data_IF_961976381615
#
_entry.id   IF_961976381615
#
_cell.length_a   1.000
_cell.length_b   1.000
_cell.length_c   1.000
_cell.angle_alpha   90.00
_cell.angle_beta   90.00
_cell.angle_gamma   90.00
#
_symmetry.space_group_name_H-M   'P 1'
#
loop_
_entity.id
_entity.type
_entity.pdbx_description
1 polymer ?
#
# COMPACT_ATOMS: atom_id res chain seq x y z
N UNK A 1 -9.85 -15.23 6.16
CA UNK A 1 -9.38 -15.89 4.54
C UNK A 1 -7.78 -15.41 4.46
N UNK A 2 -7.21 -14.27 4.93
CA UNK A 2 -5.71 -13.71 4.71
C UNK A 2 -5.23 -14.85 5.81
N UNK A 3 -3.45 -15.14 5.21
CA UNK A 3 -3.15 -14.79 4.00
C UNK A 3 -3.07 -15.87 2.88
N UNK A 4 -4.06 -16.85 2.46
CA UNK A 4 -4.21 -17.93 1.77
C UNK A 4 -4.10 -17.01 0.31
N UNK A 5 -4.90 -16.34 -0.23
CA UNK A 5 -4.99 -16.04 -1.37
C UNK A 5 -3.57 -15.20 -1.94
N UNK A 6 -2.54 -14.85 -0.99
CA UNK A 6 -1.02 -14.62 -1.88
C UNK A 6 -0.73 -15.23 -2.17
N UNK A 7 -0.31 -16.32 -0.93
CA UNK A 7 -0.03 -17.79 -1.12
C UNK A 7 -0.52 -18.20 -2.97
N UNK A 8 -1.24 -18.45 -3.11
CA UNK A 8 -1.97 -19.30 -3.84
C UNK A 8 -1.71 -18.09 -5.59
N UNK A 9 -1.30 -17.04 -4.96
CA UNK A 9 -1.45 -15.54 -6.25
C UNK A 9 0.35 -16.14 -6.60
N UNK A 10 1.29 -16.14 -5.71
CA UNK A 10 2.41 -16.49 -5.39
C UNK A 10 2.93 -17.75 -6.39
N UNK A 11 2.38 -18.34 -5.95
CA UNK A 11 2.56 -20.05 -6.36
C UNK A 11 2.45 -19.71 -8.09
N UNK A 12 1.27 -19.32 -8.26
CA UNK A 12 0.66 -19.45 -9.60
C UNK A 12 2.14 -18.43 -10.77
N UNK A 13 1.87 -17.63 -9.64
CA UNK A 13 3.44 -16.58 -10.44
C UNK A 13 4.78 -17.33 -10.45
N UNK A 14 4.98 -17.55 -10.01
CA UNK A 14 6.38 -19.09 -9.69
C UNK A 14 6.00 -20.24 -10.79
N UNK A 15 4.88 -20.84 -10.82
CA UNK A 15 4.38 -21.24 -11.91
C UNK A 15 4.97 -20.65 -13.08
N UNK A 16 4.19 -19.61 -13.85
CA UNK A 16 4.29 -18.81 -14.73
C UNK A 16 6.08 -18.46 -15.44
N UNK A 17 6.72 -18.27 -14.58
CA UNK A 17 7.95 -17.53 -14.34
C UNK A 17 8.32 -19.26 -14.64
N UNK A 18 8.39 -20.23 -14.24
CA UNK A 18 9.28 -21.45 -14.59
C UNK A 18 8.70 -21.96 -16.39
N UNK A 19 7.62 -21.78 -16.48
CA UNK A 19 7.04 -23.04 -17.38
C UNK A 19 7.12 -21.44 -18.66
N UNK A 20 6.89 -20.44 -18.43
CA UNK A 20 6.36 -19.17 -19.85
C UNK A 20 8.13 -18.70 -19.60
N UNK A 21 9.39 -18.29 -19.18
CA UNK A 21 10.19 -18.26 -19.26
C UNK A 21 10.95 -18.55 -20.84
N UNK A 22 11.42 -17.46 -21.48
CA UNK A 22 11.62 -17.45 -22.96
C UNK A 22 13.11 -18.59 -22.42
N UNK A 23 13.49 -19.86 -23.42
CA UNK A 23 14.37 -20.42 -23.46
C UNK A 23 15.99 -19.63 -23.30
N UNK A 24 16.79 -19.74 -22.49
CA UNK A 24 17.79 -18.50 -22.19
C UNK A 24 18.91 -18.63 -23.68
N UNK A 25 18.63 -19.74 -24.41
CA UNK A 25 19.84 -19.66 -25.43
C UNK A 25 18.34 -18.87 -26.88
N UNK A 26 17.42 -18.19 -26.61
CA UNK A 26 17.09 -17.59 -27.72
C UNK A 26 17.59 -15.86 -26.98
N UNK A 27 18.52 -15.43 -28.20
CA UNK A 27 18.77 -14.37 -27.93
C UNK A 27 18.50 -13.46 -29.53
N UNK A 28 17.76 -12.77 -29.64
CA UNK A 28 18.04 -11.48 -30.57
C UNK A 28 18.66 -10.64 -31.08
N UNK A 29 19.35 -10.33 -32.08
CA UNK A 29 20.02 -9.57 -32.51
C UNK A 29 19.34 -8.28 -32.84
N UNK A 30 19.78 -6.91 -32.03
CA UNK A 30 19.08 -5.83 -32.32
C UNK A 30 19.81 -5.21 -33.71
N UNK A 31 19.27 -4.18 -33.90
CA UNK A 31 19.99 -3.77 -35.56
C UNK A 31 21.17 -3.19 -35.11
N UNK A 32 21.66 -3.03 -34.34
CA UNK A 32 23.71 -2.83 -33.56
C UNK A 32 24.24 -4.35 -33.54
N UNK A 33 23.26 -5.27 -33.79
CA UNK A 33 24.43 -6.75 -33.90
C UNK A 33 24.16 -6.73 -32.17
N UNK A 34 24.07 -6.51 -31.29
CA UNK A 34 23.89 -6.71 -29.97
C UNK A 34 22.94 -8.06 -29.66
N UNK A 35 23.38 -9.23 -28.95
CA UNK A 35 22.85 -9.83 -28.09
C UNK A 35 21.78 -9.72 -27.60
N UNK A 36 20.33 -9.57 -27.48
CA UNK A 36 19.55 -9.20 -26.71
C UNK A 36 18.68 -10.50 -26.23
N UNK A 37 18.74 -10.68 -24.93
CA UNK A 37 17.77 -12.12 -24.26
C UNK A 37 16.42 -11.50 -24.41
N UNK A 38 15.75 -12.52 -25.51
CA UNK A 38 13.98 -12.44 -25.37
C UNK A 38 13.73 -11.93 -23.59
N UNK A 39 13.05 -10.97 -23.41
CA UNK A 39 11.98 -10.41 -22.45
C UNK A 39 10.70 -10.70 -22.45
N UNK A 40 9.91 -11.26 -21.52
CA UNK A 40 8.52 -11.44 -21.69
C UNK A 40 7.82 -10.75 -20.13
N UNK A 41 7.59 -9.67 -20.50
CA UNK A 41 6.46 -8.51 -19.50
C UNK A 41 5.47 -9.50 -19.41
N UNK A 42 5.08 -9.31 -18.15
CA UNK A 42 4.04 -9.76 -17.01
C UNK A 42 3.27 -8.64 -16.86
N UNK A 43 2.05 -8.47 -17.15
CA UNK A 43 0.63 -7.42 -16.41
C UNK A 43 -0.12 -7.95 -15.31
N UNK A 44 -0.17 -7.35 -14.50
CA UNK A 44 -1.06 -7.83 -13.57
C UNK A 44 -2.20 -6.82 -13.59
N UNK A 45 -3.69 -8.01 -13.64
CA UNK A 45 -4.83 -6.83 -13.17
C UNK A 45 -5.43 -7.16 -12.04
N UNK A 46 -6.05 -6.75 -11.45
CA UNK A 46 -6.56 -6.76 -10.00
C UNK A 46 -8.03 -5.80 -10.05
N UNK A 47 -9.40 -6.37 -9.55
CA UNK A 47 -10.29 -5.65 -9.37
C UNK A 47 -10.85 -5.97 -7.92
N UNK A 48 -11.37 -4.95 -7.20
CA UNK A 48 -11.67 -4.43 -5.35
C UNK A 48 -10.93 -5.15 -4.32
N UNK A 49 -11.04 -6.67 -4.20
CA UNK A 49 -9.81 -7.59 -3.24
C UNK A 49 -8.60 -7.84 -3.48
N UNK A 50 -8.78 -8.31 -4.86
CA UNK A 50 -7.41 -8.20 -5.30
C UNK A 50 -7.11 -7.46 -5.82
N UNK A 51 -7.42 -5.98 -6.20
CA UNK A 51 -6.20 -4.84 -6.73
C UNK A 51 -5.62 -4.56 -5.83
N UNK A 52 -6.02 -4.87 -4.24
CA UNK A 52 -4.87 -3.89 -3.43
C UNK A 52 -4.24 -5.26 -3.50
N UNK A 53 -4.01 -6.85 -3.96
CA UNK A 53 -3.10 -7.61 -3.83
C UNK A 53 -2.49 -7.86 -4.70
N UNK A 54 -2.83 -7.36 -6.36
CA UNK A 54 -2.50 -7.32 -7.55
C UNK A 54 -1.40 -6.04 -7.19
N UNK A 55 -1.75 -5.14 -6.46
CA UNK A 55 -1.07 -3.88 -6.09
C UNK A 55 0.61 -4.07 -5.31
N UNK A 56 0.31 -4.67 -4.38
CA UNK A 56 1.16 -4.98 -3.37
C UNK A 56 2.42 -6.01 -4.16
N UNK A 57 1.55 -7.24 -4.95
CA UNK A 57 2.60 -8.07 -5.40
C UNK A 57 3.24 -7.47 -6.76
N UNK A 58 2.70 -6.73 -7.56
CA UNK A 58 3.34 -5.93 -8.72
C UNK A 58 4.69 -4.98 -8.45
N UNK A 59 4.69 -4.27 -6.79
CA UNK A 59 5.46 -3.36 -5.95
C UNK A 59 6.63 -4.65 -5.66
N UNK A 60 6.42 -6.01 -5.11
CA UNK A 60 7.41 -6.60 -4.72
C UNK A 60 7.91 -7.51 -6.10
N UNK A 61 7.23 -7.60 -7.19
CA UNK A 61 7.51 -8.65 -8.00
C UNK A 61 8.25 -7.49 -9.06
N UNK A 62 8.05 -6.13 -9.19
CA UNK A 62 9.07 -5.72 -10.53
C UNK A 62 10.77 -6.14 -10.23
N UNK A 63 10.75 -6.31 -11.13
CA UNK A 63 12.33 -6.65 -11.19
C UNK A 63 12.80 -5.87 -12.49
N UNK A 64 13.35 -4.85 -12.30
CA UNK A 64 13.60 -4.92 -13.87
C UNK A 64 14.84 -5.75 -14.57
N UNK A 65 16.27 -6.09 -13.97
CA UNK A 65 16.97 -6.98 -14.07
C UNK A 65 16.68 -7.95 -14.80
N UNK A 66 15.87 -8.39 -14.11
CA UNK A 66 15.03 -10.21 -14.57
C UNK A 66 14.25 -9.88 -16.06
N UNK A 67 14.24 -10.97 -16.72
CA UNK A 67 13.83 -11.30 -17.99
C UNK A 67 12.42 -11.63 -18.25
N UNK A 68 12.01 -12.28 -16.60
CA UNK A 68 10.58 -12.34 -16.42
C UNK A 68 10.27 -11.74 -15.52
N UNK A 69 9.60 -10.73 -15.12
CA UNK A 69 9.14 -9.95 -14.24
C UNK A 69 7.62 -9.08 -14.45
N UNK A 70 7.28 -8.63 -13.26
CA UNK A 70 5.68 -7.82 -14.04
C UNK A 70 6.47 -6.58 -13.72
N UNK A 71 5.72 -6.08 -15.16
CA UNK A 71 6.51 -4.62 -15.94
C UNK A 71 4.66 -3.44 -15.57
N UNK A 72 3.78 -3.29 -15.55
CA UNK A 72 3.07 -2.54 -15.17
C UNK A 72 1.55 -3.35 -14.61
N UNK A 73 0.97 -2.86 -13.70
CA UNK A 73 0.08 -3.13 -13.28
C UNK A 73 -1.38 -2.21 -13.51
N UNK A 74 -2.41 -2.97 -13.29
CA UNK A 74 -4.17 -2.20 -13.23
C UNK A 74 -4.97 -2.54 -12.09
N UNK A 75 -5.45 -1.92 -11.48
CA UNK A 75 -5.63 -1.81 -9.98
C UNK A 75 -7.09 -0.68 -10.44
N UNK A 76 -8.59 -1.73 -10.18
CA UNK A 76 -10.07 -1.19 -10.45
C UNK A 76 -10.42 -1.34 -9.08
N UNK A 77 -10.81 -0.22 -8.90
CA UNK A 77 -11.84 0.07 -7.36
C UNK A 77 -11.17 -0.78 -5.93
N UNK A 78 -9.61 -0.55 -6.04
CA UNK A 78 -9.17 -1.20 -4.57
C UNK A 78 -9.18 -0.52 -3.70
N UNK A 79 -9.05 -1.44 -2.63
CA UNK A 79 -8.92 -1.10 -1.33
C UNK A 79 -7.11 -1.23 -1.16
N UNK A 80 -6.56 0.03 -0.71
CA UNK A 80 -5.04 0.26 -0.95
C UNK A 80 -4.45 0.00 0.46
N UNK A 81 -5.62 0.20 1.61
CA UNK A 81 -4.92 0.48 3.08
C UNK A 81 -6.23 -0.23 3.85
N UNK A 82 -5.86 -0.85 4.71
CA UNK A 82 -6.97 -1.66 5.52
C UNK A 82 -6.96 -1.10 6.99
N UNK A 83 -5.84 -0.33 6.97
CA UNK A 83 -5.46 0.39 8.27
C UNK A 83 -6.48 1.59 8.25
N UNK A 84 -6.77 2.26 7.39
CA UNK A 84 -7.70 3.14 7.35
C UNK A 84 -9.42 2.83 7.83
N UNK A 85 -9.47 2.09 8.10
CA UNK A 85 -10.50 1.25 8.76
C UNK A 85 -10.50 0.85 10.18
N UNK A 86 -9.00 1.54 10.62
CA UNK A 86 -8.85 1.64 12.31
C UNK A 86 -8.86 3.15 12.64
N UNK A 87 -9.95 3.48 13.28
CA UNK A 87 -10.46 5.04 14.38
C UNK A 87 -9.28 4.63 15.41
N UNK A 88 -9.47 5.76 16.25
CA UNK A 88 -9.15 5.92 17.68
C UNK A 88 -10.10 6.70 18.50
N UNK A 89 -10.46 6.18 19.36
CA UNK A 89 -11.55 6.25 20.45
C UNK A 89 -11.23 7.76 20.65
N UNK A 90 -12.00 8.66 21.67
CA UNK A 90 -11.95 9.76 22.21
C UNK A 90 -10.79 9.47 23.41
N UNK A 91 -10.55 7.98 23.47
CA UNK A 91 -9.77 7.76 24.91
C UNK A 91 -8.21 7.39 24.57
N UNK A 92 -7.83 7.53 22.70
CA UNK A 92 -6.35 6.88 22.51
C UNK A 92 -6.31 5.54 21.87
N UNK A 93 -7.64 4.80 21.98
CA UNK A 93 -7.99 3.35 21.36
C UNK A 93 -8.06 2.78 20.33
N UNK A 94 -7.24 2.45 19.64
CA UNK A 94 -7.50 1.78 17.82
C UNK A 94 -8.83 0.68 18.31
N UNK A 95 -9.62 1.13 17.90
CA UNK A 95 -10.90 0.52 16.81
C UNK A 95 -11.30 0.27 15.64
N UNK A 96 -11.61 -1.07 15.33
CA UNK A 96 -12.07 -1.10 13.69
C UNK A 96 -13.15 -0.73 13.54
N UNK A 97 -13.17 0.23 12.61
CA UNK A 97 -14.55 0.72 12.28
C UNK A 97 -15.37 -0.02 11.65
N UNK A 98 -17.08 0.38 12.02
CA UNK A 98 -18.25 -0.63 11.61
C UNK A 98 -18.06 -1.45 10.93
N UNK A 99 -18.29 -2.52 10.36
CA UNK A 99 -19.11 -3.32 9.47
C UNK A 99 -19.31 -2.83 8.14
N UNK A 100 -20.15 -1.93 8.50
CA UNK A 100 -20.76 -0.60 7.39
C UNK A 100 -20.11 0.03 6.64
N UNK A 101 -18.86 0.32 7.13
CA UNK A 101 -17.77 1.48 6.21
C UNK A 101 -16.91 0.10 4.90
N UNK A 102 -17.10 -0.80 5.68
CA UNK A 102 -15.77 -2.22 4.81
C UNK A 102 -17.01 -2.86 3.61
N UNK A 103 -18.17 -3.04 4.34
CA UNK A 103 -19.53 -3.40 3.43
C UNK A 103 -19.77 -2.38 2.23
N UNK A 104 -19.70 -1.28 2.52
CA UNK A 104 -19.97 -0.01 0.95
C UNK A 104 -18.98 0.10 0.53
N UNK A 105 -17.27 0.10 1.27
CA UNK A 105 -16.32 -0.36 0.62
C UNK A 105 -16.23 -1.40 -0.18
N UNK A 106 -16.75 -2.36 -0.06
CA UNK A 106 -16.43 -4.00 -0.83
C UNK A 106 -17.68 -4.31 -0.56
N UNK A 107 -18.60 -4.55 -2.09
CA UNK A 107 -19.66 -5.08 -2.32
C UNK A 107 -19.24 -6.85 -2.42
N UNK A 108 -20.18 -7.56 -1.88
CA UNK A 108 -20.08 -8.94 -1.19
C UNK A 108 -19.00 -9.66 0.13
N UNK A 109 -18.11 -8.55 1.12
CA UNK A 109 -17.98 -8.40 2.59
C UNK A 109 -18.60 -7.96 3.58
N UNK A 110 -19.39 -9.07 4.44
CA UNK A 110 -19.68 -8.47 5.01
C UNK A 110 -19.11 -8.03 6.52
N UNK A 111 -18.14 -8.13 7.26
CA UNK A 111 -17.21 -7.74 8.07
C UNK A 111 -15.35 -7.89 7.83
N UNK A 112 -15.03 -7.15 8.55
CA UNK A 112 -13.35 -7.48 8.37
C UNK A 112 -12.96 -8.84 9.64
N UNK A 113 -13.82 -9.77 10.22
CA UNK A 113 -13.51 -10.85 10.34
C UNK A 113 -13.49 -11.83 9.52
N UNK A 114 -14.46 -11.70 8.27
CA UNK A 114 -14.38 -12.91 7.45
C UNK A 114 -13.02 -12.69 6.34
N UNK A 115 -12.37 -11.59 6.83
CA UNK A 115 -11.29 -11.27 5.44
C UNK A 115 -9.87 -11.70 6.40
N UNK A 116 -9.88 -10.98 7.46
CA UNK A 116 -8.79 -11.21 8.44
C UNK A 116 -9.00 -11.99 10.17
N UNK A 117 -7.76 -12.68 10.09
CA UNK A 117 -8.46 -13.89 11.33
C UNK A 117 -7.84 -12.71 12.57
N UNK A 118 -6.59 -12.13 12.37
CA UNK A 118 -6.26 -10.92 13.74
C UNK A 118 -6.28 -9.50 13.54
N UNK A 119 -6.46 -8.72 14.24
CA UNK A 119 -6.41 -7.47 13.97
C UNK A 119 -4.74 -7.08 13.52
N UNK A 120 -3.78 -7.48 13.34
CA UNK A 120 -2.61 -7.52 13.11
C UNK A 120 -2.19 -8.09 11.45
N UNK A 121 -3.58 -8.35 10.52
CA UNK A 121 -3.15 -9.06 9.42
C UNK A 121 -4.15 -7.95 8.59
N UNK A 122 -4.02 -6.60 9.28
CA UNK A 122 -4.77 -5.29 8.40
C UNK A 122 -3.29 -4.47 8.19
N UNK A 123 -2.56 -5.34 9.22
CA UNK A 123 -1.31 -3.91 9.22
C UNK A 123 -0.05 -4.71 8.73
N UNK A 124 -0.76 -6.05 7.65
CA UNK A 124 0.66 -6.51 6.58
C UNK A 124 0.99 -5.71 5.23
N UNK A 125 1.75 -5.59 5.04
CA UNK A 125 2.31 -4.63 3.71
C UNK A 125 1.16 -5.60 2.08
N UNK A 126 0.95 -6.51 2.83
CA UNK A 126 1.21 -7.37 1.08
C UNK A 126 -0.87 -7.01 0.91
N UNK A 127 -1.25 -6.80 2.31
CA UNK A 127 -2.87 -6.41 2.52
C UNK A 127 -3.18 -5.25 2.03
N UNK A 128 -2.46 -4.41 2.82
CA UNK A 128 -2.18 -3.08 2.64
C UNK A 128 -0.84 -2.60 2.00
N UNK A 129 -1.03 -2.76 0.55
CA UNK A 129 0.14 -1.89 -0.23
C UNK A 129 0.46 -0.62 0.40
N UNK A 130 -0.18 0.45 0.50
CA UNK A 130 0.49 1.65 1.01
C UNK A 130 1.88 1.38 1.94
N UNK A 131 1.49 0.70 3.01
CA UNK A 131 2.20 0.39 3.80
C UNK A 131 3.81 0.36 2.97
N UNK A 132 3.57 -0.26 2.10
CA UNK A 132 5.44 -0.03 1.65
C UNK A 132 6.02 1.21 0.77
N UNK A 133 5.06 2.31 1.25
CA UNK A 133 5.56 3.52 1.04
C UNK A 133 5.44 4.00 2.35
N UNK A 134 4.79 4.02 3.24
CA UNK A 134 4.46 4.76 4.38
C UNK A 134 4.60 4.08 5.85
N UNK A 135 4.82 4.26 7.04
CA UNK A 135 4.04 4.02 8.24
C UNK A 135 2.68 4.16 8.37
N UNK A 136 2.42 2.58 9.10
CA UNK A 136 0.53 3.14 9.14
C UNK A 136 0.44 4.26 9.97
N UNK A 137 1.22 4.76 11.33
CA UNK A 137 1.10 5.44 12.66
C UNK A 137 0.19 5.33 13.42
N UNK A 138 -0.58 3.86 13.42
CA UNK A 138 -0.49 3.51 15.23
C UNK A 138 0.24 2.54 15.08
N UNK A 139 0.88 2.42 16.66
CA UNK A 139 1.65 1.83 16.92
C UNK A 139 1.47 0.82 17.72
N UNK A 140 0.44 0.43 17.61
CA UNK A 140 -1.00 -0.81 18.11
C UNK A 140 -2.11 -1.39 17.51
N UNK A 141 -2.12 -2.53 17.15
CA UNK A 141 -3.33 -2.94 16.30
C UNK A 141 -4.56 -2.93 17.28
N UNK A 142 -5.89 -2.75 17.17
CA UNK A 142 -6.74 -3.22 17.94
C UNK A 142 -6.91 -4.12 18.27
N UNK A 143 -7.45 -4.80 19.56
CA UNK A 143 -7.52 -6.36 20.24
C UNK A 143 -8.44 -7.26 19.55
N UNK A 144 -9.09 -6.81 19.01
CA UNK A 144 -10.47 -7.55 18.32
C UNK A 144 -10.39 -6.71 16.83
N UNK A 145 -10.90 -7.18 15.82
CA UNK A 145 -11.79 -6.65 14.69
C UNK A 145 -13.08 -6.58 14.77
N UNK A 146 -13.55 -6.08 15.58
CA UNK A 146 -14.99 -6.03 16.39
C UNK A 146 -14.78 -4.56 17.55
N UNK A 147 -15.55 -3.65 17.48
CA UNK A 147 -15.80 -2.36 18.11
C UNK A 147 -15.91 -2.39 19.57
N UNK A 148 -17.10 -3.53 20.09
CA UNK A 148 -17.95 -3.59 21.26
C UNK A 148 -17.04 -4.55 22.09
N UNK A 149 -16.34 -6.02 21.59
CA UNK A 149 -15.24 -6.62 21.80
C UNK A 149 -13.88 -5.65 22.47
N UNK A 150 -13.61 -5.34 21.09
CA UNK A 150 -11.80 -4.52 21.07
C UNK A 150 -12.69 -3.61 23.06
N UNK A 151 -13.31 -3.06 23.23
CA UNK A 151 -13.58 -2.32 24.26
C UNK A 151 -13.54 -3.32 25.30
N UNK A 152 -14.63 -3.96 25.46
CA UNK A 152 -14.84 -4.97 26.66
C UNK A 152 -13.04 -5.51 27.10
N UNK A 153 -12.95 -6.12 25.91
CA UNK A 153 -10.97 -6.59 26.36
C UNK A 153 -10.33 -6.18 26.94
N UNK A 154 -10.52 -4.39 26.45
CA UNK A 154 -9.27 -3.51 26.85
C UNK A 154 -9.42 -3.02 28.24
N UNK A 155 -10.94 -2.95 28.62
CA UNK A 155 -11.83 -2.66 29.91
C UNK A 155 -11.20 -3.54 31.26
N UNK A 156 -11.54 -4.98 30.28
CA UNK A 156 -10.91 -6.07 31.31
C UNK A 156 -9.13 -6.12 31.82
N UNK A 157 -8.55 -5.69 30.58
CA UNK A 157 -6.96 -5.91 30.74
C UNK A 157 -6.60 -4.45 31.43
N UNK A 158 -7.15 -3.44 31.23
CA UNK A 158 -6.66 -2.36 32.53
C UNK A 158 -7.44 -2.80 33.87
N UNK A 159 -8.62 -3.18 33.65
CA UNK A 159 -8.74 -4.01 35.39
C UNK A 159 -7.74 -4.83 36.19
N UNK A 160 -6.91 -6.42 35.13
CA UNK A 160 -6.28 -6.83 35.80
C UNK A 160 -5.46 -5.75 35.88
N UNK A 161 -4.61 -5.26 35.24
CA UNK A 161 -3.65 -4.47 35.72
C UNK A 161 -3.74 -3.55 36.96
N UNK A 162 -4.57 -3.04 37.41
CA UNK A 162 -4.64 -2.09 38.25
C UNK A 162 -5.29 -3.18 39.88
N UNK A 163 -5.27 -4.35 39.67
CA UNK A 163 -5.37 -5.42 40.65
C UNK A 163 -4.23 -6.10 40.90
N UNK A 164 -3.01 -6.28 39.70
CA UNK A 164 -1.59 -6.53 39.73
C UNK A 164 -0.83 -5.32 40.34
N UNK A 165 -0.98 -4.14 40.06
CA UNK A 165 -0.93 -2.79 41.00
C UNK A 165 -0.77 -3.20 42.56
N UNK A 166 -2.59 -2.86 42.35
CA UNK A 166 -2.61 -3.19 44.28
C UNK A 166 -1.82 -4.39 44.76
N UNK A 167 -1.89 -5.58 44.23
CA UNK A 167 -1.08 -6.27 44.76
C UNK A 167 0.54 -6.19 44.64
N UNK A 168 1.42 -5.71 43.90
CA UNK A 168 2.49 -5.30 44.00
C UNK A 168 2.75 -4.16 45.42
N UNK A 169 1.64 -3.08 45.29
CA UNK A 169 1.73 -1.90 46.53
C UNK A 169 1.42 -2.78 48.21
N UNK A 170 1.44 -3.75 48.10
CA UNK A 170 0.86 -4.93 48.96
C UNK A 170 2.02 -5.26 49.24
N UNK A 171 2.55 -6.07 48.52
CA UNK A 171 4.33 -6.38 48.52
C UNK A 171 4.92 -5.85 48.71
N UNK A 172 5.42 -4.62 48.08
CA UNK A 172 6.48 -3.96 48.26
C UNK A 172 6.45 -2.33 49.14
N UNK A 173 5.88 -2.19 50.58
CA UNK A 173 6.10 -0.97 51.31
C UNK A 173 7.34 -0.31 51.07
N UNK A 174 8.25 -0.31 50.32
CA UNK A 174 9.44 0.28 50.68
C UNK A 174 9.70 0.98 49.02
N UNK A 175 9.33 0.71 48.05
CA UNK A 175 10.12 1.53 47.03
C UNK A 175 9.00 2.52 45.83
N UNK A 176 9.45 3.64 46.03
CA UNK A 176 8.91 5.04 45.81
C UNK A 176 7.73 4.84 44.83
N UNK A 177 6.81 5.55 44.64
CA UNK A 177 5.25 5.52 43.77
C UNK A 177 6.03 5.90 42.22
N UNK A 178 6.71 5.30 41.65
CA UNK A 178 7.37 5.83 40.31
C UNK A 178 6.32 6.32 38.97
N UNK A 179 6.13 7.57 39.59
CA UNK A 179 5.08 8.47 38.24
C UNK A 179 3.49 7.86 37.83
N UNK A 180 2.82 8.95 37.70
CA UNK A 180 1.76 9.40 37.42
C UNK A 180 1.80 8.35 36.28
N UNK A 181 1.11 7.28 35.90
CA UNK A 181 0.58 6.78 34.81
C UNK A 181 -0.24 7.31 33.55
N UNK A 182 0.80 7.64 32.94
CA UNK A 182 0.41 8.27 31.25
C UNK A 182 0.49 7.04 30.36
N UNK A 183 -0.48 6.29 30.57
CA UNK A 183 -0.36 5.04 30.33
C UNK A 183 -1.10 4.96 28.89
N UNK A 184 -2.37 6.25 28.69
CA UNK A 184 -3.12 6.02 27.78
C UNK A 184 -2.55 7.39 26.04
N UNK A 185 -1.63 7.84 26.44
CA UNK A 185 -0.81 8.34 24.99
C UNK A 185 0.70 8.21 24.98
N UNK A 186 1.56 7.97 25.74
CA UNK A 186 2.63 7.70 25.19
C UNK A 186 3.16 6.06 25.26
N UNK A 187 2.58 5.09 25.31
CA UNK A 187 2.67 3.82 25.37
C UNK A 187 1.82 3.09 24.17
N UNK A 188 0.66 3.57 23.78
CA UNK A 188 -0.32 3.68 22.45
C UNK A 188 0.33 4.39 21.45
N UNK A 189 1.12 5.26 21.61
CA UNK A 189 2.18 5.41 20.16
C UNK A 189 1.50 5.65 18.86
N UNK A 190 1.19 6.87 19.16
CA UNK A 190 1.10 7.04 17.56
C UNK A 190 2.94 7.64 16.93
N UNK A 191 3.09 7.18 16.28
CA UNK A 191 4.65 7.51 15.57
C UNK A 191 4.45 8.75 15.08
N UNK A 192 5.20 10.05 15.35
CA UNK A 192 5.28 11.37 15.05
C UNK A 192 5.59 11.52 13.44
N UNK A 193 5.91 10.51 13.03
CA UNK A 193 6.19 10.57 11.97
C UNK A 193 4.37 9.88 10.73
N UNK A 194 3.60 9.90 11.22
CA UNK A 194 2.45 9.46 10.67
C UNK A 194 1.55 10.32 10.45
N UNK A 195 1.39 10.45 8.66
CA UNK A 195 0.34 11.23 7.90
C UNK A 195 -1.20 11.61 8.42
N UNK A 196 -1.46 10.20 9.21
CA UNK A 196 -3.30 10.75 10.30
C UNK A 196 -3.11 11.46 11.25
N UNK A 197 -1.85 11.97 11.71
CA UNK A 197 -1.58 12.78 12.97
C UNK A 197 -2.67 14.32 13.00
N UNK A 198 -3.07 14.21 11.18
CA UNK A 198 -3.52 15.48 11.12
C UNK A 198 -4.90 15.53 10.22
N UNK A 199 -6.25 15.69 10.68
CA UNK A 199 -6.24 16.95 11.97
C UNK A 199 -6.25 16.52 13.18
N UNK A 200 -5.68 17.14 14.19
CA UNK A 200 -5.79 16.89 15.87
C UNK A 200 -6.40 16.37 16.24
N UNK A 201 -6.48 15.31 16.96
CA UNK A 201 -7.73 14.62 17.72
C UNK A 201 -8.20 15.43 18.10
N UNK A 202 -8.40 16.78 18.65
CA UNK A 202 -9.24 17.46 19.26
C UNK A 202 -10.16 18.11 17.95
N UNK A 203 -10.09 18.03 17.03
CA UNK A 203 -10.52 18.49 15.68
C UNK A 203 -11.85 17.49 15.13
N UNK A 204 -13.01 18.33 15.15
CA UNK A 204 -14.38 18.28 14.75
C UNK A 204 -14.10 17.89 12.89
N UNK A 205 -12.96 17.86 12.08
CA UNK A 205 -13.06 17.96 10.91
C UNK A 205 -12.57 16.72 10.84
N UNK A 206 -13.92 16.17 10.18
CA UNK A 206 -14.00 14.51 9.52
C UNK A 206 -12.72 13.61 8.92
N UNK A 207 -12.18 12.77 9.26
CA UNK A 207 -11.47 11.99 8.33
C UNK A 207 -12.70 11.74 7.21
N UNK A 208 -12.17 12.19 5.58
CA UNK A 208 -12.77 12.35 4.59
C UNK A 208 -13.34 10.47 4.45
N UNK A 209 -14.17 10.12 4.10
CA UNK A 209 -15.04 8.83 3.74
C UNK A 209 -14.19 7.46 3.13
N UNK A 210 -13.19 6.57 3.49
CA UNK A 210 -12.55 5.95 3.03
C UNK A 210 -13.26 5.26 1.23
N UNK A 211 -13.41 5.91 0.74
CA UNK A 211 -14.14 5.68 -0.80
C UNK A 211 -12.71 5.15 -1.77
N UNK A 212 -12.90 4.21 -2.97
CA UNK A 212 -12.28 4.04 -3.74
C UNK A 212 -11.47 5.15 -4.41
N UNK A 213 -12.30 6.26 -4.73
CA UNK A 213 -11.27 7.07 -5.55
C UNK A 213 -10.36 7.77 -4.17
N UNK A 214 -10.96 7.80 -3.25
CA UNK A 214 -9.66 8.54 -2.43
C UNK A 214 -8.74 6.99 -1.98
N UNK A 215 -8.67 6.10 -1.78
CA UNK A 215 -7.42 5.47 -1.51
C UNK A 215 -6.98 5.20 -3.20
N UNK A 216 -7.11 5.18 -4.55
CA UNK A 216 -6.72 5.33 -5.88
C UNK A 216 -6.17 6.37 -5.81
N UNK A 217 -6.26 7.70 -5.31
CA UNK A 217 -5.72 8.50 -5.62
C UNK A 217 -4.25 9.20 -4.02
N UNK A 218 -4.60 8.80 -2.99
CA UNK A 218 -3.61 8.52 -2.19
C UNK A 218 -2.69 7.49 -2.52
N UNK A 219 -3.09 6.14 -3.23
CA UNK A 219 -1.61 5.58 -3.54
C UNK A 219 -1.33 5.95 -4.54
N UNK A 220 -1.92 6.48 -6.04
CA UNK A 220 -1.09 7.01 -7.07
C UNK A 220 -0.20 8.07 -6.63
N UNK A 221 -0.76 8.80 -5.53
CA UNK A 221 0.34 10.18 -5.02
C UNK A 221 1.19 9.36 -4.19
N UNK A 222 1.81 8.07 -3.47
CA UNK A 222 2.94 8.17 -2.75
C UNK A 222 3.56 6.88 -4.07
N UNK A 223 3.06 6.71 -4.91
CA UNK A 223 3.46 6.03 -5.99
C UNK A 223 4.40 7.01 -7.07
N UNK A 224 3.63 7.88 -7.35
CA UNK A 224 4.16 9.03 -7.47
C UNK A 224 5.60 9.87 -7.03
N UNK A 225 5.47 10.02 -5.53
CA UNK A 225 6.23 10.36 -4.71
C UNK A 225 7.58 9.34 -4.74
N UNK A 226 7.06 8.01 -4.50
CA UNK A 226 8.28 7.00 -4.81
C UNK A 226 9.13 6.98 -5.75
N UNK A 227 8.38 6.81 -6.80
CA UNK A 227 9.27 7.29 -8.69
C UNK A 227 10.45 8.49 -8.33
N UNK A 228 9.71 9.41 -8.08
CA UNK A 228 11.03 10.73 -7.77
C UNK A 228 11.84 10.48 -6.80
N UNK A 229 11.41 10.11 -5.47
CA UNK A 229 12.74 9.77 -4.54
C UNK A 229 13.55 8.71 -5.43
N UNK A 230 13.31 8.01 -6.31
CA UNK A 230 14.20 6.43 -6.78
C UNK A 230 15.12 7.73 -7.83
N UNK A 231 14.28 8.74 -8.64
CA UNK A 231 15.03 9.18 -9.51
C UNK A 231 16.17 10.38 -8.94
N UNK A 232 15.55 10.85 -8.13
CA UNK A 232 16.45 11.71 -7.22
C UNK A 232 17.90 11.10 -6.47
N UNK A 233 17.46 10.02 -6.35
CA UNK A 233 18.83 9.26 -5.80
C UNK A 233 19.39 8.25 -7.14
N UNK A 234 19.11 8.19 -8.21
CA UNK A 234 19.90 7.75 -9.13
C UNK A 234 20.28 9.04 -9.48
N UNK A 235 19.62 10.37 -9.98
CA UNK A 235 20.61 11.76 -10.36
C UNK A 235 21.82 11.94 -9.00
N UNK A 236 21.59 11.82 -7.77
CA UNK A 236 22.85 11.82 -6.48
C UNK A 236 23.84 10.93 -7.18
N UNK A 237 23.56 9.80 -7.48
CA UNK A 237 24.47 8.51 -7.48
C UNK A 237 25.25 9.28 -8.44
N UNK A 238 24.80 9.34 -10.31
CA UNK A 238 25.52 10.26 -10.89
C UNK A 238 26.20 11.10 -10.73
N UNK A 239 25.88 12.48 -10.27
CA UNK A 239 26.36 13.81 -9.47
C UNK A 239 27.94 13.93 -9.04
N UNK A 240 28.26 12.67 -8.15
CA UNK A 240 29.64 12.84 -7.76
C UNK A 240 30.74 12.90 -8.49
N UNK A 241 30.51 12.34 -10.23
CA UNK A 241 31.68 12.80 -11.34
C UNK A 241 31.25 14.55 -12.13
N UNK A 242 30.37 15.14 -11.53
CA UNK A 242 30.71 16.94 -11.76
C UNK A 242 30.90 17.52 -11.15
N UNK A 243 31.24 18.65 -11.69
CA UNK A 243 32.52 19.50 -10.69
C UNK A 243 30.76 20.70 -10.00
N UNK A 244 31.14 20.95 -9.18
CA UNK A 244 30.08 21.85 -8.39
C UNK A 244 29.78 22.63 -8.62
N UNK A 245 31.05 23.04 -10.15
CA UNK A 245 30.22 24.38 -10.44
C UNK A 245 29.05 24.86 -11.96
N UNK A 246 28.80 23.51 -12.21
CA UNK A 246 27.68 23.53 -13.10
C UNK A 246 26.31 23.75 -12.11
N UNK A 247 26.02 23.16 -11.07
CA UNK A 247 24.57 23.24 -10.47
C UNK A 247 23.68 24.52 -10.50
N UNK A 248 23.62 24.76 -12.49
CA UNK A 248 22.62 26.02 -12.59
C UNK A 248 21.11 26.05 -11.96
N UNK A 249 20.81 26.58 -10.85
CA UNK A 249 19.65 26.30 -10.31
C UNK A 249 18.16 26.25 -11.47
N UNK A 250 18.34 26.91 -12.48
CA UNK A 250 16.96 26.99 -13.66
C UNK A 250 17.53 25.35 -13.64
N UNK A 251 18.14 24.38 -14.18
CA UNK A 251 17.80 23.10 -14.16
C UNK A 251 17.65 22.37 -13.38
N UNK A 252 17.58 22.89 -12.29
CA UNK A 252 17.16 21.70 -11.33
C UNK A 252 15.45 21.52 -11.51
N UNK A 253 14.51 22.67 -11.43
CA UNK A 253 13.40 23.12 -11.72
C UNK A 253 12.68 22.89 -12.98
N UNK A 254 13.58 22.95 -14.04
CA UNK A 254 13.37 22.18 -15.28
C UNK A 254 13.09 20.64 -15.07
N UNK A 255 14.01 20.15 -14.35
CA UNK A 255 14.20 18.66 -14.35
C UNK A 255 12.92 18.41 -13.02
N UNK A 256 12.61 19.34 -12.24
CA UNK A 256 11.81 18.26 -11.35
C UNK A 256 10.76 18.56 -12.15
N UNK A 257 9.93 19.75 -13.05
CA UNK A 257 8.75 19.42 -14.27
C UNK A 257 8.91 18.46 -14.89
N UNK A 258 9.50 18.16 -15.60
CA UNK A 258 9.94 16.91 -15.97
C UNK A 258 9.49 16.06 -15.60
N UNK A 259 10.12 15.13 -14.23
CA UNK A 259 10.16 14.08 -13.77
C UNK A 259 8.48 14.09 -12.61
N UNK A 260 8.10 15.48 -12.59
CA UNK A 260 6.15 14.91 -12.00
C UNK A 260 5.79 14.70 -13.25
N UNK A 261 6.02 14.95 -14.49
CA UNK A 261 4.68 14.88 -15.82
C UNK A 261 5.54 13.27 -15.91
N UNK A 262 6.54 12.63 -15.94
CA UNK A 262 7.29 11.39 -16.12
C UNK A 262 6.57 10.44 -15.43
N UNK A 263 6.45 11.11 -14.06
CA UNK A 263 6.16 9.97 -12.91
C UNK A 263 4.12 10.05 -13.16
N UNK A 264 3.67 10.95 -13.63
CA UNK A 264 2.36 11.29 -13.93
C UNK A 264 2.28 10.69 -14.47
N UNK A 265 2.53 10.55 -15.76
CA UNK A 265 2.57 9.12 -17.51
C UNK A 265 2.57 7.89 -16.60
N UNK A 266 3.79 7.84 -15.90
CA UNK A 266 3.89 6.33 -15.02
C UNK A 266 2.76 5.88 -14.66
N UNK A 267 1.89 6.58 -13.90
CA UNK A 267 1.07 6.29 -12.88
C UNK A 267 -0.38 6.98 -13.01
N UNK A 268 -1.69 6.45 -13.51
CA UNK A 268 -2.90 7.29 -13.95
C UNK A 268 -4.00 6.68 -13.30
N UNK A 269 -4.72 8.07 -13.23
CA UNK A 269 -5.91 7.22 -12.05
C UNK A 269 -6.90 7.53 -13.13
N UNK A 270 -8.05 6.74 -13.25
CA UNK A 270 -8.64 7.27 -14.45
C UNK A 270 -10.31 6.21 -13.61
N UNK A 271 -11.69 6.97 -14.16
CA UNK A 271 -12.63 6.44 -13.85
C UNK A 271 -13.21 5.60 -12.43
N UNK A 272 -12.50 5.80 -11.48
CA UNK A 272 -13.06 5.50 -10.26
C UNK A 272 -14.53 5.50 -9.48
N UNK A 273 -15.15 4.54 -9.13
CA UNK A 273 -16.35 4.91 -8.80
C UNK A 273 -17.37 4.72 -9.83
N UNK A 274 -17.13 4.12 -10.84
CA UNK A 274 -18.06 3.76 -11.95
C UNK A 274 -18.76 3.32 -11.63
N UNK A 275 -20.76 3.62 -11.84
CA UNK A 275 -21.42 2.97 -11.24
C UNK A 275 -21.61 1.36 -11.81
N UNK A 276 -21.18 0.71 -10.43
CA UNK A 276 -21.39 -1.21 -10.43
C UNK A 276 -22.69 -1.76 -11.33
N UNK A 277 -22.16 -2.05 -12.54
CA UNK A 277 -23.02 -2.91 -12.87
C UNK A 277 -22.84 -4.47 -11.71
N UNK A 278 -23.62 -5.05 -11.52
CA UNK A 278 -23.34 -6.35 -10.53
C UNK A 278 -22.59 -7.42 -11.18
N UNK A 279 -21.75 -6.66 -11.86
CA UNK A 279 -20.35 -7.37 -12.37
C UNK A 279 -19.52 -6.53 -11.48
N UNK A 280 -18.53 -7.47 -10.59
CA UNK A 280 -17.30 -7.02 -9.81
C UNK A 280 -15.85 -6.89 -11.17
N UNK A 281 -16.55 -6.90 -12.51
CA UNK A 281 -15.71 -6.31 -13.77
C UNK A 281 -15.50 -5.15 -13.80
N UNK A 282 -14.89 -4.42 -14.38
CA UNK A 282 -14.40 -3.66 -15.42
C UNK A 282 -15.50 -3.29 -16.18
N UNK A 283 -15.99 -2.00 -15.96
CA UNK A 283 -16.88 -1.48 -16.93
C UNK A 283 -16.27 -1.13 -18.41
N UNK A 284 -18.16 -0.81 -19.30
CA UNK A 284 -16.90 -0.94 -20.54
C UNK A 284 -16.04 0.48 -20.84
N UNK A 285 -16.50 1.54 -20.31
CA UNK A 285 -15.10 2.49 -20.30
C UNK A 285 -13.57 2.41 -19.56
N UNK A 286 -13.83 1.68 -18.95
CA UNK A 286 -12.60 1.06 -17.94
C UNK A 286 -11.43 0.22 -18.56
N UNK A 287 -12.90 -0.74 -19.84
CA UNK A 287 -12.09 -1.84 -20.20
C UNK A 287 -11.06 -1.50 -21.81
N UNK A 288 -12.08 0.13 -22.15
CA UNK A 288 -11.67 0.63 -23.17
C UNK A 288 -10.12 1.49 -23.02
N UNK A 289 -10.03 1.57 -21.36
CA UNK A 289 -8.92 2.60 -20.78
C UNK A 289 -7.29 1.69 -21.02
N UNK A 290 -8.09 0.23 -20.36
CA UNK A 290 -7.02 -0.74 -20.31
C UNK A 290 -6.78 -1.38 -21.69
N UNK A 291 -7.15 -1.15 -22.48
CA UNK A 291 -6.65 -1.79 -23.93
C UNK A 291 -6.12 -0.99 -24.31
N UNK A 292 -6.65 0.52 -24.80
CA UNK A 292 -5.67 1.76 -25.35
C UNK A 292 -4.34 1.76 -24.04
N UNK A 293 -4.55 1.79 -22.79
CA UNK A 293 -2.96 1.81 -22.27
C UNK A 293 -1.90 0.21 -22.97
N UNK A 294 -2.79 -0.64 -22.62
CA UNK A 294 -1.83 -1.91 -23.14
C UNK A 294 -1.03 -2.03 -24.66
N UNK A 295 -1.97 -1.16 -25.45
CA UNK A 295 -1.54 -0.66 -26.87
C UNK A 295 -0.04 -0.03 -26.81
N UNK A 296 -0.68 1.32 -25.67
CA UNK A 296 0.65 1.96 -25.42
C UNK A 296 1.57 0.96 -24.78
N UNK A 297 1.79 0.30 -24.02
CA UNK A 297 2.85 -0.40 -23.50
C UNK A 297 3.06 -1.44 -24.90
N UNK A 298 2.66 -1.99 -25.08
CA UNK A 298 3.15 -3.22 -26.30
C UNK A 298 3.85 -2.06 -27.67
N UNK A 299 3.35 -0.85 -28.09
CA UNK A 299 4.00 -0.26 -28.90
C UNK A 299 5.35 0.26 -28.48
N UNK A 300 5.35 0.60 -27.32
CA UNK A 300 6.70 0.87 -26.47
C UNK A 300 7.96 -0.39 -26.38
N UNK A 301 7.25 -1.32 -25.77
CA UNK A 301 7.62 -2.66 -25.75
C UNK A 301 8.30 -3.14 -27.46
N UNK A 302 7.93 -2.81 -28.26
CA UNK A 302 7.82 -3.18 -29.94
C UNK A 302 9.11 -2.10 -30.10
N UNK A 303 9.17 -1.01 -29.76
CA UNK A 303 10.06 -0.01 -30.19
C UNK A 303 11.37 -0.42 -29.39
N UNK A 304 11.71 -1.32 -27.82
CA UNK A 304 12.30 -1.37 -27.89
C UNK A 304 13.37 -2.87 -28.53
N UNK A 305 12.45 -3.73 -29.41
CA UNK A 305 12.47 -5.01 -29.73
C UNK A 305 12.64 -4.90 -31.64
N UNK A 306 13.20 -3.76 -32.35
CA UNK A 306 12.81 -3.75 -33.54
C UNK A 306 14.14 -2.69 -34.37
#
# INVERSE_FOLDING_TARGET
MWPRPLHDVMFAYDWIKKNLSPPLSASTRDRDGRRHFLRRDLYVYGSYLSAGLATSFALTETHPPHRVAIRGLVAYNGIYNWTAYVSMTSDGIPVADDAAAVHNATPGIRSLPELFRQPPDLFDAFASPSLLFRTTGHLVAPLHLDRDISRRLLEEREARLDEEEAKEKEGQAGVQALGKRTFGMELLGTSRKAYLAFPPMKSTLSIPNNSFAVQADEMASLMRRGIDKVEIKRLQQKLPVLLPEYTDNRSIESDMEVRSSDAEKRVRVAGVDAPVDDSLELGEDGQAILLDWLDEQMDNGAVHTN
#
